data_IF_428293508946
#
_entry.id   IF_428293508946
#
_cell.length_a   1.000
_cell.length_b   1.000
_cell.length_c   1.000
_cell.angle_alpha   90.00
_cell.angle_beta   90.00
_cell.angle_gamma   90.00
#
_symmetry.space_group_name_H-M   'P 1'
#
loop_
_entity.id
_entity.type
_entity.pdbx_description
1 polymer ?
#
# COMPACT_ATOMS: atom_id res chain seq x y z
N UNK A 1 7.08 -56.40 73.08
CA UNK A 1 5.37 -55.89 74.21
C UNK A 1 5.06 -57.14 75.15
N UNK A 2 4.27 -57.69 74.95
CA UNK A 2 4.02 -59.09 75.93
C UNK A 2 5.50 -59.66 76.92
N UNK A 3 6.42 -59.70 76.35
CA UNK A 3 7.28 -60.25 77.37
C UNK A 3 7.94 -58.73 78.17
N UNK A 4 7.72 -57.46 77.90
CA UNK A 4 8.26 -56.42 78.21
C UNK A 4 7.11 -56.03 78.96
N UNK A 5 5.79 -56.02 79.45
CA UNK A 5 5.08 -56.04 80.06
C UNK A 5 5.07 -56.71 81.18
N UNK A 6 5.07 -58.54 80.58
CA UNK A 6 4.98 -59.51 81.89
C UNK A 6 5.90 -59.08 83.14
N UNK A 7 6.88 -58.62 82.51
CA UNK A 7 8.68 -58.27 83.30
C UNK A 7 8.60 -57.50 83.82
N UNK A 8 7.37 -56.38 83.83
CA UNK A 8 8.25 -54.60 84.27
C UNK A 8 8.58 -54.56 85.42
N UNK A 9 7.04 -55.34 86.69
CA UNK A 9 7.68 -54.70 87.82
C UNK A 9 8.75 -55.82 88.37
N UNK A 10 8.84 -56.50 87.70
CA UNK A 10 10.46 -57.34 88.08
C UNK A 10 11.75 -56.36 87.75
N UNK A 11 11.51 -56.03 86.23
CA UNK A 11 12.46 -55.13 86.03
C UNK A 11 13.21 -53.99 86.75
N UNK A 12 11.42 -53.09 86.83
CA UNK A 12 11.96 -52.21 87.97
C UNK A 12 11.99 -52.27 89.25
N UNK A 13 11.86 -52.98 89.68
CA UNK A 13 12.48 -53.46 91.46
C UNK A 13 14.21 -54.17 91.18
N UNK A 14 14.22 -54.43 89.91
CA UNK A 14 15.56 -54.87 89.89
C UNK A 14 16.70 -53.75 90.04
N UNK A 15 16.15 -52.87 88.81
CA UNK A 15 16.79 -51.56 88.40
C UNK A 15 17.09 -50.47 90.08
N UNK A 16 15.87 -50.42 90.33
CA UNK A 16 15.93 -49.82 91.62
C UNK A 16 16.97 -50.03 92.73
N UNK A 17 17.11 -51.97 92.60
CA UNK A 17 18.16 -52.18 93.65
C UNK A 17 19.19 -52.07 93.30
N UNK A 18 19.58 -52.00 91.77
CA UNK A 18 20.87 -51.99 91.05
C UNK A 18 21.20 -50.31 91.15
N UNK A 19 20.75 -49.48 90.99
CA UNK A 19 21.00 -47.97 91.13
C UNK A 19 20.95 -47.60 92.82
N UNK A 20 20.02 -47.97 93.75
CA UNK A 20 20.61 -48.52 95.46
C UNK A 20 21.79 -48.84 95.60
N UNK A 21 22.53 -49.94 95.07
CA UNK A 21 23.64 -50.69 95.40
C UNK A 21 24.96 -49.39 94.98
N UNK A 22 24.47 -49.01 93.84
CA UNK A 22 26.01 -48.13 93.07
C UNK A 22 25.56 -46.76 93.75
N UNK A 23 24.72 -45.88 94.39
CA UNK A 23 24.60 -44.99 95.42
C UNK A 23 25.13 -44.95 96.72
N UNK A 24 25.10 -46.27 97.49
CA UNK A 24 25.80 -46.56 98.56
C UNK A 24 26.95 -46.98 98.18
N UNK A 25 27.59 -46.74 96.67
CA UNK A 25 29.19 -47.43 96.55
C UNK A 25 29.70 -48.78 97.21
N UNK A 26 28.50 -49.62 97.29
CA UNK A 26 28.40 -51.33 97.82
C UNK A 26 28.68 -51.89 96.55
N UNK A 27 28.91 -51.11 95.10
CA UNK A 27 29.58 -52.53 94.33
C UNK A 27 31.36 -52.06 94.43
N UNK A 28 31.65 -53.15 94.41
CA UNK A 28 33.14 -52.76 93.91
C UNK A 28 33.80 -52.21 92.67
N UNK A 29 34.62 -51.26 92.99
CA UNK A 29 35.33 -51.17 91.50
C UNK A 29 36.65 -52.15 90.83
N UNK A 30 36.39 -52.19 89.95
CA UNK A 30 37.03 -53.21 88.67
C UNK A 30 38.33 -53.66 89.17
N UNK A 31 38.66 -53.59 90.59
CA UNK A 31 39.51 -54.24 91.16
C UNK A 31 38.89 -56.42 91.89
N UNK A 32 40.29 -57.01 91.19
CA UNK A 32 39.75 -58.22 91.94
C UNK A 32 40.28 -58.05 93.91
N UNK A 33 39.14 -58.74 94.03
CA UNK A 33 39.16 -59.09 95.69
C UNK A 33 40.10 -60.19 95.96
N UNK A 34 40.47 -61.42 95.13
CA UNK A 34 41.69 -62.33 95.15
C UNK A 34 43.13 -61.27 95.59
N UNK A 35 43.32 -59.97 95.06
CA UNK A 35 44.57 -59.45 94.48
C UNK A 35 44.47 -59.02 96.14
N UNK A 36 43.68 -58.25 96.61
CA UNK A 36 43.60 -57.29 97.96
C UNK A 36 43.49 -58.51 99.25
N UNK A 37 43.33 -60.22 99.13
CA UNK A 37 43.22 -60.88 99.54
C UNK A 37 44.55 -61.28 99.73
N UNK A 38 45.04 -61.16 98.96
CA UNK A 38 46.78 -62.17 98.86
C UNK A 38 47.89 -60.95 98.99
N UNK A 39 47.48 -59.64 98.61
CA UNK A 39 48.29 -58.84 99.87
C UNK A 39 47.97 -58.67 100.75
N UNK A 40 47.05 -59.24 101.57
CA UNK A 40 47.02 -59.28 103.28
C UNK A 40 47.97 -60.65 103.51
N UNK A 41 48.02 -61.97 102.90
CA UNK A 41 48.60 -62.74 103.29
C UNK A 41 49.80 -62.60 102.94
N UNK A 42 50.39 -62.41 102.36
CA UNK A 42 51.80 -62.16 101.90
C UNK A 42 52.23 -60.77 102.49
N UNK A 43 51.70 -59.97 103.30
CA UNK A 43 51.93 -58.63 104.44
C UNK A 43 52.56 -57.83 102.78
N UNK A 44 52.48 -57.52 101.91
CA UNK A 44 53.08 -56.84 100.95
C UNK A 44 52.35 -57.21 99.98
N UNK A 45 52.44 -55.51 99.03
CA UNK A 45 51.32 -55.10 98.03
C UNK A 45 51.36 -55.99 96.85
N UNK A 46 50.53 -56.52 96.30
CA UNK A 46 50.99 -57.49 95.23
C UNK A 46 50.84 -56.71 93.86
N UNK A 47 50.84 -55.56 93.66
CA UNK A 47 50.90 -54.28 92.55
C UNK A 47 52.74 -53.92 92.81
N UNK A 48 52.86 -53.62 93.55
CA UNK A 48 54.39 -52.66 93.98
C UNK A 48 55.35 -53.21 94.47
N UNK A 49 54.80 -54.81 95.36
CA UNK A 49 56.14 -55.54 95.88
C UNK A 49 56.27 -54.90 97.44
N UNK A 50 56.11 -53.54 97.82
CA UNK A 50 56.13 -52.94 99.16
C UNK A 50 55.54 -53.78 100.14
N UNK A 51 56.47 -54.27 101.34
CA UNK A 51 55.63 -54.24 102.56
C UNK A 51 55.00 -53.48 102.86
N UNK A 52 53.48 -54.36 103.02
CA UNK A 52 52.30 -53.30 103.73
C UNK A 52 52.65 -53.09 105.26
N UNK A 53 51.78 -51.78 105.30
CA UNK A 53 52.20 -51.27 106.91
C UNK A 53 50.56 -51.62 107.91
N UNK A 54 51.04 -51.31 109.07
CA UNK A 54 49.69 -52.24 109.87
C UNK A 54 48.69 -51.31 109.43
N UNK A 55 48.59 -50.02 109.45
CA UNK A 55 47.57 -48.46 108.53
C UNK A 55 47.27 -49.66 106.96
N UNK A 56 47.79 -49.97 105.97
CA UNK A 56 47.56 -50.47 105.02
C UNK A 56 47.02 -51.58 105.08
N UNK A 57 47.48 -52.54 105.76
CA UNK A 57 46.84 -53.80 106.10
C UNK A 57 44.85 -53.61 106.55
N UNK A 58 44.71 -52.50 107.52
CA UNK A 58 43.52 -52.22 108.38
C UNK A 58 42.50 -51.55 107.13
N UNK A 59 43.38 -50.55 106.00
CA UNK A 59 42.77 -50.04 104.24
C UNK A 59 41.93 -51.20 103.99
N UNK A 60 43.13 -52.01 103.56
CA UNK A 60 42.29 -52.94 102.96
C UNK A 60 41.65 -53.97 103.28
N UNK A 61 41.21 -54.12 104.52
CA UNK A 61 40.39 -55.27 105.08
C UNK A 61 39.27 -54.63 105.32
N UNK A 62 38.99 -53.28 105.50
CA UNK A 62 38.01 -51.95 105.86
C UNK A 62 37.83 -52.25 104.62
N UNK A 63 38.08 -51.82 103.11
CA UNK A 63 37.92 -51.80 101.83
C UNK A 63 36.81 -53.43 101.49
N UNK A 64 37.29 -54.54 102.23
CA UNK A 64 36.94 -55.88 102.18
C UNK A 64 35.58 -55.98 102.27
N UNK A 65 35.61 -55.31 103.78
CA UNK A 65 34.80 -55.59 104.19
C UNK A 65 33.09 -54.74 103.79
N UNK A 66 33.67 -53.82 103.36
CA UNK A 66 32.54 -52.23 102.68
C UNK A 66 31.93 -52.71 101.46
N UNK A 67 32.57 -53.70 100.61
CA UNK A 67 31.95 -54.67 99.03
C UNK A 67 31.09 -55.64 100.10
N UNK A 68 30.06 -55.37 99.77
CA UNK A 68 29.11 -56.88 99.87
C UNK A 68 28.33 -57.74 98.98
N UNK A 69 29.07 -57.39 97.57
CA UNK A 69 28.36 -58.05 96.36
C UNK A 69 29.92 -58.15 96.35
N UNK A 70 30.32 -59.61 95.41
CA UNK A 70 31.36 -60.09 94.67
C UNK A 70 31.40 -59.39 93.22
N UNK A 71 32.73 -59.61 92.75
CA UNK A 71 33.05 -59.32 91.79
C UNK A 71 32.36 -59.38 90.22
N UNK A 72 32.02 -60.69 90.20
CA UNK A 72 30.84 -61.88 89.38
C UNK A 72 29.71 -61.23 89.69
N UNK A 73 29.07 -60.73 90.48
CA UNK A 73 27.61 -60.22 90.90
C UNK A 73 27.42 -58.94 90.12
N UNK A 74 28.39 -58.26 90.57
CA UNK A 74 28.84 -56.83 90.20
C UNK A 74 28.90 -56.79 88.50
N UNK A 75 29.34 -57.54 87.90
CA UNK A 75 29.79 -57.36 86.11
C UNK A 75 28.20 -58.24 85.58
N UNK A 76 27.55 -59.09 86.16
CA UNK A 76 26.33 -59.48 86.05
C UNK A 76 24.92 -58.21 86.03
N UNK A 77 25.13 -57.71 87.28
CA UNK A 77 24.27 -56.70 87.46
C UNK A 77 24.50 -55.26 85.88
N UNK A 78 25.50 -55.27 85.93
CA UNK A 78 25.72 -54.28 84.81
C UNK A 78 25.58 -54.37 83.55
N UNK A 79 25.84 -56.15 83.33
CA UNK A 79 25.95 -56.88 81.66
C UNK A 79 23.80 -56.49 81.51
N UNK A 80 22.96 -56.81 82.97
CA UNK A 80 21.94 -56.79 82.51
C UNK A 80 20.96 -55.70 82.58
N UNK A 81 21.34 -54.61 83.06
CA UNK A 81 21.30 -53.31 83.62
C UNK A 81 20.17 -52.42 82.34
N UNK A 82 21.22 -52.62 81.09
CA UNK A 82 20.75 -52.08 79.70
C UNK A 82 19.49 -52.38 78.87
N UNK A 83 19.55 -53.81 79.77
CA UNK A 83 18.57 -54.32 79.25
C UNK A 83 16.91 -54.78 80.07
N UNK A 84 17.31 -54.16 81.31
CA UNK A 84 15.90 -53.86 82.22
C UNK A 84 15.66 -52.42 82.03
N UNK A 85 16.73 -51.62 81.29
CA UNK A 85 15.68 -50.23 81.20
C UNK A 85 15.25 -50.52 79.77
N UNK A 86 15.95 -50.41 79.05
CA UNK A 86 14.86 -51.49 77.66
C UNK A 86 13.82 -52.16 78.08
N UNK A 87 13.18 -52.71 78.82
CA UNK A 87 12.21 -53.49 79.40
C UNK A 87 11.31 -52.04 79.62
N UNK A 88 11.89 -51.88 80.60
CA UNK A 88 10.87 -50.36 81.71
C UNK A 88 10.32 -49.58 80.71
N UNK A 89 11.53 -49.31 80.04
CA UNK A 89 11.10 -47.95 78.82
C UNK A 89 9.93 -48.17 77.42
N UNK A 90 10.20 -49.90 77.06
CA UNK A 90 8.99 -50.26 76.33
C UNK A 90 8.12 -50.27 77.12
N UNK A 91 7.42 -51.10 78.25
CA UNK A 91 6.16 -51.19 78.95
C UNK A 91 5.61 -49.65 79.45
N UNK A 92 6.83 -48.60 79.05
CA UNK A 92 6.07 -47.21 79.70
C UNK A 92 5.13 -46.63 78.42
N UNK A 93 5.96 -46.61 77.22
CA UNK A 93 5.22 -46.37 75.94
C UNK A 93 4.22 -47.32 75.40
N UNK A 94 3.62 -48.62 76.07
CA UNK A 94 2.60 -49.08 75.47
C UNK A 94 1.24 -48.02 75.55
N UNK A 95 1.11 -47.54 76.65
CA UNK A 95 -0.25 -46.78 76.83
C UNK A 95 -1.02 -45.88 75.25
N UNK A 96 0.29 -44.91 75.01
CA UNK A 96 0.55 -44.28 74.35
C UNK A 96 0.54 -45.11 73.02
N UNK A 97 0.96 -46.33 72.57
CA UNK A 97 0.74 -47.00 71.18
C UNK A 97 -0.29 -47.53 71.15
N UNK A 98 -0.71 -48.29 72.34
CA UNK A 98 -2.31 -48.57 72.38
C UNK A 98 -3.16 -47.88 71.75
N UNK A 99 -3.59 -46.39 72.83
CA UNK A 99 -4.00 -45.35 72.37
C UNK A 99 -3.86 -44.99 70.19
N UNK A 100 -3.00 -45.22 70.06
CA UNK A 100 -2.96 -44.95 68.45
C UNK A 100 -3.12 -45.69 67.60
N UNK A 101 -3.07 -46.98 68.02
CA UNK A 101 -3.48 -48.30 67.53
C UNK A 101 -5.08 -47.96 67.41
N UNK A 102 -5.86 -47.73 68.33
CA UNK A 102 -7.04 -47.56 68.65
C UNK A 102 -7.70 -46.41 67.64
N UNK A 103 -6.99 -45.33 68.04
CA UNK A 103 -7.37 -43.82 66.92
C UNK A 103 -7.27 -44.44 65.37
N UNK A 104 -6.35 -45.07 65.17
CA UNK A 104 -6.02 -45.61 63.70
C UNK A 104 -7.41 -46.48 63.34
N UNK A 105 -7.40 -47.67 64.45
CA UNK A 105 -9.07 -48.03 63.90
C UNK A 105 -9.93 -47.70 63.88
N UNK A 106 -10.52 -46.88 64.43
CA UNK A 106 -11.62 -45.84 64.74
C UNK A 106 -11.81 -45.35 63.33
N UNK A 107 -10.91 -44.00 63.18
CA UNK A 107 -10.61 -43.70 61.12
C UNK A 107 -10.93 -44.39 60.43
N UNK A 108 -10.13 -45.91 60.09
CA UNK A 108 -10.73 -46.81 59.47
C UNK A 108 -11.77 -47.13 59.43
N UNK A 109 -12.62 -46.99 60.32
CA UNK A 109 -14.12 -47.74 60.79
C UNK A 109 -14.73 -46.65 60.54
N UNK A 110 -14.60 -45.28 60.17
CA UNK A 110 -15.55 -44.56 59.67
C UNK A 110 -15.24 -43.91 58.24
N UNK A 111 -13.78 -44.30 57.86
CA UNK A 111 -13.41 -44.35 56.47
C UNK A 111 -14.22 -45.52 55.65
N UNK A 112 -14.66 -46.88 56.28
CA UNK A 112 -15.44 -47.71 55.36
C UNK A 112 -16.50 -47.32 55.70
N UNK A 113 -17.37 -46.96 56.63
CA UNK A 113 -18.54 -46.59 56.66
C UNK A 113 -19.11 -45.42 55.59
N UNK A 114 -18.51 -44.06 55.38
CA UNK A 114 -18.20 -43.09 54.66
C UNK A 114 -18.33 -44.02 53.21
N UNK A 115 -17.64 -44.97 52.79
CA UNK A 115 -17.52 -45.37 51.21
C UNK A 115 -18.39 -46.33 51.15
N UNK A 116 -19.15 -46.91 52.43
CA UNK A 116 -20.06 -47.62 52.39
C UNK A 116 -21.96 -47.03 51.89
N UNK A 117 -21.51 -45.57 52.73
CA UNK A 117 -22.28 -45.05 51.84
C UNK A 117 -22.62 -43.95 50.60
N UNK A 118 -21.43 -44.04 50.31
CA UNK A 118 -21.26 -43.43 48.84
C UNK A 118 -21.31 -44.72 47.94
N UNK A 119 -21.06 -45.66 48.17
CA UNK A 119 -21.44 -47.07 47.38
C UNK A 119 -22.83 -47.23 47.04
N UNK A 120 -24.03 -47.60 48.08
CA UNK A 120 -25.13 -47.39 48.36
C UNK A 120 -25.75 -46.47 47.79
N UNK A 121 -25.66 -45.26 47.91
CA UNK A 121 -25.86 -43.69 47.07
C UNK A 121 -25.78 -44.24 45.49
N UNK A 122 -24.56 -44.31 44.85
CA UNK A 122 -24.34 -45.28 43.53
C UNK A 122 -25.69 -45.98 42.94
N UNK A 123 -25.41 -47.19 43.79
CA UNK A 123 -26.63 -48.25 43.80
C UNK A 123 -27.41 -47.68 43.64
N UNK A 124 -28.32 -47.15 44.42
CA UNK A 124 -29.42 -46.44 44.38
C UNK A 124 -30.00 -45.34 42.56
N UNK A 125 -28.74 -45.24 42.75
CA UNK A 125 -29.20 -43.97 41.37
C UNK A 125 -28.47 -44.89 39.97
N UNK A 126 -27.97 -45.75 40.04
CA UNK A 126 -27.53 -47.00 39.08
C UNK A 126 -28.94 -47.40 39.38
N UNK A 127 -29.81 -48.31 39.70
CA UNK A 127 -30.93 -48.39 39.49
C UNK A 127 -31.93 -48.45 39.77
N UNK A 128 -32.21 -46.65 40.00
CA UNK A 128 -33.18 -46.01 39.52
C UNK A 128 -33.51 -45.75 37.79
N UNK A 129 -32.52 -46.02 37.11
CA UNK A 129 -32.66 -46.15 35.80
C UNK A 129 -32.78 -46.89 35.64
N UNK A 130 -34.28 -47.28 35.42
CA UNK A 130 -34.39 -48.27 35.13
C UNK A 130 -34.53 -48.93 33.36
N UNK A 131 -33.95 -48.40 32.15
CA UNK A 131 -33.67 -48.36 30.98
C UNK A 131 -32.53 -47.91 30.62
N UNK A 132 -31.38 -48.93 30.62
CA UNK A 132 -30.01 -48.38 30.56
C UNK A 132 -29.57 -48.32 28.96
N UNK A 133 -30.53 -48.69 28.15
CA UNK A 133 -30.34 -48.51 26.80
C UNK A 133 -31.03 -47.16 26.43
N UNK A 134 -32.49 -47.20 26.92
CA UNK A 134 -33.14 -45.33 26.43
C UNK A 134 -31.84 -44.48 27.00
N UNK A 135 -31.40 -44.55 27.87
CA UNK A 135 -30.57 -43.19 28.52
C UNK A 135 -29.22 -43.33 27.32
N UNK A 136 -28.60 -44.50 27.18
CA UNK A 136 -27.42 -44.77 25.63
C UNK A 136 -28.20 -43.95 24.48
N UNK A 137 -29.53 -44.69 24.15
CA UNK A 137 -29.73 -44.02 22.94
C UNK A 137 -29.56 -42.65 22.80
N UNK A 138 -30.50 -41.78 24.25
CA UNK A 138 -30.90 -40.50 24.41
C UNK A 138 -29.27 -39.72 24.33
N UNK A 139 -28.05 -40.36 24.92
CA UNK A 139 -26.74 -39.54 24.48
C UNK A 139 -26.06 -39.68 23.29
N UNK A 140 -26.36 -40.61 22.71
CA UNK A 140 -26.02 -40.92 21.26
C UNK A 140 -27.10 -39.58 20.41
N UNK A 141 -28.30 -40.02 20.42
CA UNK A 141 -28.89 -38.76 19.72
C UNK A 141 -28.71 -37.53 20.11
N UNK A 142 -28.25 -37.04 21.59
CA UNK A 142 -27.28 -35.94 21.51
C UNK A 142 -26.11 -35.72 21.01
N UNK A 143 -25.62 -36.47 21.35
CA UNK A 143 -23.77 -36.09 20.16
C UNK A 143 -24.31 -35.68 18.87
N UNK A 144 -25.32 -36.69 18.12
CA UNK A 144 -25.59 -36.92 16.85
C UNK A 144 -26.04 -34.94 16.77
N UNK A 145 -27.07 -34.75 17.49
CA UNK A 145 -27.71 -33.16 17.49
C UNK A 145 -26.71 -32.20 17.95
N UNK A 146 -25.58 -32.56 18.55
CA UNK A 146 -24.34 -31.66 19.16
C UNK A 146 -23.51 -31.42 17.70
N UNK A 147 -23.01 -32.55 16.78
CA UNK A 147 -22.38 -32.26 16.09
C UNK A 147 -23.37 -31.75 14.48
N UNK A 148 -24.59 -32.31 14.63
CA UNK A 148 -25.60 -31.60 13.59
C UNK A 148 -25.46 -29.82 13.41
N UNK A 149 -25.42 -29.51 15.13
CA UNK A 149 -25.43 -28.28 15.36
C UNK A 149 -24.67 -27.36 15.27
N UNK A 150 -23.06 -28.18 15.48
CA UNK A 150 -21.75 -27.00 14.73
C UNK A 150 -21.85 -27.20 13.02
N UNK A 151 -21.79 -28.47 12.43
CA UNK A 151 -22.23 -28.17 11.27
C UNK A 151 -22.96 -27.14 10.80
N UNK A 152 -24.25 -27.20 11.04
CA UNK A 152 -25.27 -25.76 10.71
C UNK A 152 -25.04 -24.01 11.01
N UNK A 153 -23.99 -24.46 11.94
CA UNK A 153 -23.04 -23.11 12.67
C UNK A 153 -22.29 -22.78 11.46
N UNK A 154 -21.53 -23.63 11.51
CA UNK A 154 -20.11 -23.60 10.09
C UNK A 154 -20.96 -22.87 8.80
N UNK A 155 -21.87 -23.60 8.27
CA UNK A 155 -22.68 -23.25 7.52
C UNK A 155 -22.99 -22.12 7.36
N UNK A 156 -23.33 -22.06 7.98
CA UNK A 156 -24.57 -20.27 8.57
C UNK A 156 -23.63 -19.58 8.10
N UNK A 157 -21.96 -19.52 8.95
CA UNK A 157 -21.37 -18.53 8.96
C UNK A 157 -20.73 -18.62 7.33
N UNK A 158 -20.53 -19.20 6.97
CA UNK A 158 -20.24 -19.73 5.56
C UNK A 158 -21.09 -18.78 4.82
N UNK A 159 -22.52 -18.97 4.73
CA UNK A 159 -23.36 -18.56 3.64
C UNK A 159 -23.29 -16.99 4.17
N UNK A 160 -23.40 -16.46 5.21
CA UNK A 160 -23.25 -15.02 5.81
C UNK A 160 -22.10 -14.01 5.11
N UNK A 161 -20.99 -15.28 5.36
CA UNK A 161 -19.65 -14.21 4.52
C UNK A 161 -19.96 -14.27 2.89
N UNK A 162 -20.36 -15.16 2.33
CA UNK A 162 -20.47 -15.52 0.71
C UNK A 162 -21.72 -13.96 0.23
N UNK A 163 -22.77 -14.31 1.13
CA UNK A 163 -23.63 -12.75 1.27
C UNK A 163 -23.26 -11.78 1.38
N UNK A 164 -22.39 -11.38 2.11
CA UNK A 164 -21.88 -9.96 2.48
C UNK A 164 -20.66 -10.54 1.39
N UNK A 165 -19.69 -10.61 0.79
CA UNK A 165 -18.98 -10.83 -0.57
C UNK A 165 -19.64 -10.50 -2.22
N UNK A 166 -21.20 -10.71 -2.01
CA UNK A 166 -21.49 -10.91 -3.36
C UNK A 166 -22.04 -9.17 -2.88
N UNK A 167 -22.65 -8.69 -1.51
CA UNK A 167 -23.37 -7.52 -1.41
C UNK A 167 -22.16 -5.94 -2.00
N UNK A 168 -21.29 -6.63 -1.58
CA UNK A 168 -19.72 -5.54 -1.38
C UNK A 168 -19.38 -5.53 -2.97
N UNK A 169 -19.48 -6.57 -3.59
CA UNK A 169 -19.42 -6.93 -5.26
C UNK A 169 -20.34 -6.38 -6.33
N UNK A 170 -21.35 -6.80 -5.65
CA UNK A 170 -23.02 -5.66 -5.96
C UNK A 170 -22.20 -4.31 -6.37
N UNK A 171 -22.15 -3.88 -4.90
CA UNK A 171 -22.08 -1.99 -4.77
C UNK A 171 -20.76 -1.99 -5.45
N UNK A 172 -20.03 -2.27 -5.85
CA UNK A 172 -18.84 -1.80 -6.46
C UNK A 172 -18.86 -2.08 -8.30
N UNK A 173 -19.64 -2.63 -8.36
CA UNK A 173 -20.19 -3.42 -9.83
C UNK A 173 -21.10 -2.32 -10.17
N UNK A 174 -22.41 -1.67 -9.15
CA UNK A 174 -23.02 -0.46 -9.55
C UNK A 174 -21.91 0.76 -9.90
N UNK A 175 -21.15 1.00 -9.27
CA UNK A 175 -20.18 1.99 -9.05
C UNK A 175 -19.30 2.43 -10.89
N UNK A 176 -19.18 1.12 -11.13
CA UNK A 176 -18.45 0.94 -12.26
C UNK A 176 -19.24 1.02 -13.10
N UNK A 177 -21.14 0.67 -13.13
CA UNK A 177 -21.39 1.07 -13.98
C UNK A 177 -22.46 2.90 -14.29
N UNK A 178 -22.21 3.03 -13.36
CA UNK A 178 -22.57 4.81 -12.74
C UNK A 178 -21.42 5.92 -13.70
N UNK A 179 -20.15 4.96 -13.74
CA UNK A 179 -18.39 5.69 -14.13
C UNK A 179 -18.92 5.81 -15.56
N UNK A 180 -19.63 3.92 -16.38
CA UNK A 180 -19.42 4.18 -17.62
C UNK A 180 -20.43 4.78 -18.52
N UNK A 181 -21.79 5.22 -17.35
CA UNK A 181 -23.23 5.66 -17.99
C UNK A 181 -22.85 6.67 -18.03
N UNK A 182 -21.74 7.96 -16.81
CA UNK A 182 -21.57 9.15 -17.25
C UNK A 182 -20.47 9.46 -18.25
N UNK A 183 -19.53 8.32 -19.07
CA UNK A 183 -18.76 8.46 -19.80
C UNK A 183 -19.69 8.41 -21.08
N UNK A 184 -20.38 7.80 -21.12
CA UNK A 184 -20.87 7.14 -22.94
C UNK A 184 -22.08 8.74 -23.04
N UNK A 185 -22.77 9.36 -21.63
CA UNK A 185 -23.34 10.50 -21.85
C UNK A 185 -22.24 11.71 -22.47
N UNK A 186 -21.08 11.59 -22.11
CA UNK A 186 -20.17 12.76 -22.29
C UNK A 186 -19.90 11.85 -23.91
N UNK A 187 -19.50 11.04 -24.34
CA UNK A 187 -19.27 10.31 -25.72
C UNK A 187 -20.16 11.02 -26.95
N UNK A 188 -22.02 11.03 -26.45
CA UNK A 188 -22.56 11.13 -27.15
C UNK A 188 -22.36 13.04 -26.92
N UNK A 189 -22.07 13.47 -25.75
CA UNK A 189 -22.14 15.30 -26.31
C UNK A 189 -20.88 15.56 -27.34
N UNK A 190 -19.70 14.73 -27.03
CA UNK A 190 -18.64 15.06 -28.20
C UNK A 190 -18.80 14.87 -29.50
N UNK A 191 -19.50 13.75 -29.66
CA UNK A 191 -20.23 12.89 -30.86
C UNK A 191 -21.31 14.50 -31.64
N UNK A 192 -21.87 15.13 -30.75
CA UNK A 192 -23.14 16.33 -31.18
C UNK A 192 -21.69 17.36 -31.90
N UNK A 193 -20.54 17.44 -30.69
CA UNK A 193 -19.77 19.05 -31.03
C UNK A 193 -18.78 18.38 -32.08
N UNK A 194 -18.26 17.24 -32.33
CA UNK A 194 -17.84 16.95 -34.07
C UNK A 194 -18.74 17.01 -35.15
N UNK A 195 -19.85 16.56 -34.87
CA UNK A 195 -20.83 17.25 -36.14
C UNK A 195 -21.43 17.89 -36.07
N UNK A 196 -21.39 19.04 -35.60
CA UNK A 196 -21.23 20.80 -35.34
C UNK A 196 -20.03 21.00 -36.14
N UNK A 197 -18.66 20.90 -35.45
CA UNK A 197 -17.39 21.56 -35.74
C UNK A 197 -17.53 20.83 -37.38
N UNK A 198 -18.08 19.39 -37.93
CA UNK A 198 -17.52 19.41 -39.20
C UNK A 198 -18.58 20.05 -40.25
N UNK A 199 -19.78 20.38 -39.71
CA UNK A 199 -21.06 21.05 -40.99
C UNK A 199 -20.59 22.61 -40.65
N UNK A 200 -19.70 23.44 -39.59
CA UNK A 200 -19.41 24.30 -39.87
C UNK A 200 -17.92 24.56 -40.31
N UNK A 201 -17.49 23.19 -41.04
CA UNK A 201 -16.16 23.43 -41.96
C UNK A 201 -16.43 23.66 -43.07
N UNK A 202 -18.10 23.00 -43.48
CA UNK A 202 -18.46 22.28 -44.74
C UNK A 202 -18.86 23.71 -45.37
N UNK A 203 -19.66 24.44 -44.25
CA UNK A 203 -19.96 25.86 -44.32
C UNK A 203 -19.31 26.87 -44.64
N UNK A 204 -18.30 27.04 -43.92
CA UNK A 204 -17.12 27.74 -44.17
C UNK A 204 -16.38 27.46 -45.41
N UNK A 205 -16.23 26.06 -46.06
CA UNK A 205 -15.93 26.02 -47.00
C UNK A 205 -16.46 26.35 -48.12
N UNK A 206 -17.58 26.09 -48.36
CA UNK A 206 -18.56 26.69 -49.71
C UNK A 206 -18.84 28.11 -49.55
N UNK A 207 -18.70 28.77 -48.52
CA UNK A 207 -18.06 30.42 -48.65
C UNK A 207 -17.02 31.05 -49.15
N UNK A 208 -16.34 29.74 -48.67
CA UNK A 208 -14.81 30.47 -49.31
C UNK A 208 -14.76 30.48 -50.39
N UNK A 209 -15.15 29.13 -51.10
CA UNK A 209 -14.99 28.72 -52.71
C UNK A 209 -15.87 29.93 -53.27
N UNK A 210 -16.99 30.44 -53.06
CA UNK A 210 -18.38 31.44 -53.44
C UNK A 210 -17.96 32.72 -53.67
N UNK A 211 -16.93 33.54 -52.49
CA UNK A 211 -16.83 34.09 -52.94
C UNK A 211 -15.42 34.15 -53.37
N UNK A 212 -14.39 33.68 -53.55
CA UNK A 212 -13.36 33.29 -54.58
C UNK A 212 -13.67 33.44 -55.97
N UNK A 213 -15.02 32.53 -56.67
CA UNK A 213 -15.66 32.34 -57.54
C UNK A 213 -16.02 33.93 -57.63
N UNK A 214 -16.80 34.66 -56.84
CA UNK A 214 -17.37 36.02 -57.27
C UNK A 214 -16.08 36.63 -57.49
N UNK A 215 -14.99 36.61 -57.03
CA UNK A 215 -13.82 38.13 -57.15
C UNK A 215 -13.35 37.92 -58.07
N UNK A 216 -13.34 36.14 -58.66
CA UNK A 216 -12.30 35.95 -60.03
C UNK A 216 -13.93 36.38 -60.95
N UNK A 217 -15.24 36.00 -61.21
CA UNK A 217 -15.80 36.51 -62.24
C UNK A 217 -16.15 38.56 -62.34
N UNK A 218 -15.45 39.31 -60.96
CA UNK A 218 -15.50 40.64 -61.12
C UNK A 218 -14.15 40.45 -61.84
N UNK A 219 -13.28 39.93 -61.46
CA UNK A 219 -11.33 40.33 -62.11
C UNK A 219 -12.15 39.71 -63.32
N UNK A 220 -12.47 39.07 -64.14
CA UNK A 220 -13.04 38.91 -65.36
C UNK A 220 -13.48 39.86 -66.37
N UNK A 221 -14.39 39.78 -65.81
CA UNK A 221 -15.16 41.19 -66.08
C UNK A 221 -14.82 42.43 -66.22
N UNK A 222 -13.65 43.01 -65.21
CA UNK A 222 -13.12 44.15 -65.02
C UNK A 222 -11.78 44.54 -65.80
N UNK A 223 -11.38 42.91 -65.96
CA UNK A 223 -10.29 42.87 -66.83
C UNK A 223 -10.62 43.27 -68.31
N UNK A 224 -11.54 42.67 -68.37
CA UNK A 224 -12.26 42.63 -69.92
C UNK A 224 -12.18 44.19 -70.19
N UNK A 225 -13.37 44.55 -69.92
CA UNK A 225 -13.47 46.10 -69.48
C UNK A 225 -12.17 47.09 -69.77
N UNK A 226 -11.38 46.71 -69.08
CA UNK A 226 -10.15 47.61 -69.23
C UNK A 226 -9.78 47.20 -70.56
N UNK A 227 -9.38 46.03 -70.68
CA UNK A 227 -8.31 45.38 -71.72
C UNK A 227 -9.60 46.27 -73.63
N UNK A 228 -10.69 45.83 -73.15
CA UNK A 228 -11.46 46.90 -74.36
C UNK A 228 -11.37 48.05 -74.49
N UNK A 229 -11.44 48.78 -73.62
CA UNK A 229 -11.25 50.44 -73.84
C UNK A 229 -9.86 50.52 -73.95
N UNK A 230 -9.19 49.90 -73.38
CA UNK A 230 -7.29 50.18 -73.99
C UNK A 230 -7.00 49.60 -75.41
N UNK A 231 -7.72 48.64 -76.08
CA UNK A 231 -7.18 47.93 -77.31
C UNK A 231 -7.54 48.90 -78.56
N UNK A 232 -7.52 48.54 -79.24
CA UNK A 232 -7.92 49.53 -80.65
C UNK A 232 -8.55 48.42 -81.37
N UNK A 233 -8.45 47.31 -81.55
CA UNK A 233 -8.99 46.04 -81.91
C UNK A 233 -10.09 45.23 -81.76
N UNK A 234 -11.42 46.37 -81.70
CA UNK A 234 -12.66 45.85 -81.18
C UNK A 234 -13.51 44.59 -81.24
N UNK A 235 -12.76 44.17 -82.60
CA UNK A 235 -13.66 42.81 -82.80
C UNK A 235 -12.66 41.51 -82.85
N UNK A 236 -11.63 41.40 -82.11
CA UNK A 236 -10.92 40.66 -82.59
C UNK A 236 -10.97 39.84 -81.05
N UNK A 237 -11.36 40.14 -79.97
CA UNK A 237 -11.03 39.68 -78.52
C UNK A 237 -12.49 39.21 -78.20
N UNK A 238 -12.87 38.13 -77.19
CA UNK A 238 -14.22 38.04 -77.03
C UNK A 238 -14.37 38.70 -75.22
N UNK A 239 -13.70 37.83 -74.44
CA UNK A 239 -13.48 38.60 -72.94
C UNK A 239 -11.94 37.63 -72.34
N UNK A 240 -11.68 38.03 -71.39
CA UNK A 240 -10.88 37.33 -70.07
C UNK A 240 -11.48 36.71 -69.48
N UNK A 241 -10.76 35.27 -69.51
CA UNK A 241 -11.17 34.20 -68.59
C UNK A 241 -9.42 34.51 -67.26
N UNK A 242 -9.93 33.44 -66.23
CA UNK A 242 -9.45 33.25 -65.08
C UNK A 242 -9.63 31.76 -64.84
N UNK A 243 -8.66 30.82 -64.35
CA UNK A 243 -8.67 29.82 -64.15
C UNK A 243 -8.67 29.72 -62.55
N UNK A 244 -8.83 28.73 -61.90
CA UNK A 244 -9.21 28.38 -60.24
C UNK A 244 -8.02 29.27 -59.63
N UNK A 245 -6.59 29.08 -60.41
CA UNK A 245 -5.09 29.81 -59.79
C UNK A 245 -5.42 31.14 -60.19
N UNK A 246 -6.04 31.87 -60.56
CA UNK A 246 -6.35 32.97 -61.58
C UNK A 246 -4.94 33.07 -62.55
N UNK A 247 -5.06 32.42 -63.56
CA UNK A 247 -4.55 32.25 -64.53
C UNK A 247 -4.67 32.84 -65.44
N UNK A 248 -4.40 34.04 -66.39
CA UNK A 248 -5.19 34.40 -67.46
C UNK A 248 -4.73 34.21 -68.80
N UNK A 249 -6.24 33.87 -69.12
CA UNK A 249 -5.94 33.52 -70.85
C UNK A 249 -6.93 35.00 -71.29
N UNK A 250 -6.80 34.93 -72.62
CA UNK A 250 -7.52 35.81 -73.96
C UNK A 250 -8.23 35.26 -74.55
N UNK A 251 -9.80 35.04 -74.73
CA UNK A 251 -10.21 34.31 -75.62
C UNK A 251 -10.69 34.89 -77.11
N UNK A 252 -9.99 34.45 -78.08
CA UNK A 252 -10.61 35.11 -79.21
C UNK A 252 -12.13 35.26 -79.88
N UNK A 253 -13.09 35.60 -80.31
CA UNK A 253 -14.59 35.64 -80.72
C UNK A 253 -14.84 34.21 -81.24
N UNK A 254 -13.55 33.67 -81.82
CA UNK A 254 -13.84 32.27 -82.82
C UNK A 254 -13.46 30.99 -81.37
N UNK A 255 -13.15 31.41 -79.95
CA UNK A 255 -13.57 30.53 -79.31
C UNK A 255 -11.85 30.03 -78.65
N UNK A 256 -11.20 30.66 -78.98
CA UNK A 256 -9.77 29.87 -78.97
C UNK A 256 -8.65 30.48 -78.15
N UNK A 257 -7.82 30.25 -77.45
CA UNK A 257 -6.97 30.90 -76.42
C UNK A 257 -5.95 32.08 -77.66
N UNK A 258 -5.59 33.02 -76.52
CA UNK A 258 -4.94 34.02 -77.91
C UNK A 258 -3.47 34.67 -76.82
N UNK A 259 -3.82 34.23 -75.92
CA UNK A 259 -2.47 34.85 -74.96
C UNK A 259 -1.09 34.38 -74.81
N UNK A 260 -0.80 32.93 -75.72
CA UNK A 260 0.39 33.02 -76.13
C UNK A 260 0.72 33.59 -77.89
N UNK A 261 -0.37 34.30 -78.64
CA UNK A 261 -0.34 34.98 -79.26
C UNK A 261 -0.03 36.38 -79.66
N UNK A 262 -0.54 36.28 -78.66
CA UNK A 262 -0.61 38.13 -78.19
C UNK A 262 0.93 38.30 -78.55
N UNK A 263 0.96 39.89 -79.39
CA UNK A 263 1.99 40.72 -79.74
C UNK A 263 2.59 41.56 -78.16
N UNK A 264 3.94 41.87 -78.26
CA UNK A 264 4.22 42.53 -77.13
C UNK A 264 3.80 43.40 -76.54
N UNK A 265 2.81 44.44 -77.59
CA UNK A 265 1.90 45.34 -77.22
C UNK A 265 0.83 44.94 -76.84
N UNK A 266 0.29 44.22 -77.06
CA UNK A 266 -0.93 43.59 -76.58
C UNK A 266 -1.61 42.81 -75.07
N UNK A 267 0.14 42.20 -74.70
CA UNK A 267 0.29 41.57 -73.24
C UNK A 267 0.70 42.40 -72.88
N UNK A 268 0.99 43.96 -73.01
CA UNK A 268 1.76 44.96 -71.53
C UNK A 268 -0.01 46.03 -71.49
N UNK A 269 -0.56 45.80 -72.53
CA UNK A 269 -2.18 46.55 -72.44
C UNK A 269 -3.23 45.48 -71.31
N UNK A 270 -2.65 44.50 -71.91
CA UNK A 270 -3.45 42.98 -70.66
C UNK A 270 -3.09 43.02 -69.17
N UNK A 271 -1.57 43.37 -69.35
CA UNK A 271 -1.14 43.05 -67.95
C UNK A 271 -1.44 44.46 -67.17
N UNK A 272 -1.62 45.56 -67.68
CA UNK A 272 -1.93 47.02 -67.34
C UNK A 272 -3.62 46.86 -66.73
N UNK A 273 -4.71 45.96 -67.87
CA UNK A 273 -5.84 46.11 -67.60
C UNK A 273 -6.49 45.18 -66.16
N UNK A 274 -5.27 44.31 -66.06
CA UNK A 274 -5.22 42.95 -65.23
C UNK A 274 -5.01 43.76 -63.67
N UNK A 275 -3.73 44.88 -63.64
CA UNK A 275 -3.24 45.37 -62.28
C UNK A 275 -4.17 46.20 -62.37
N UNK A 276 -4.93 46.88 -62.81
CA UNK A 276 -6.09 48.11 -62.58
C UNK A 276 -7.41 47.37 -62.47
N UNK A 277 -7.60 46.29 -62.94
CA UNK A 277 -9.09 45.62 -62.40
C UNK A 277 -8.86 44.83 -60.94
N UNK A 278 -7.54 44.42 -60.58
CA UNK A 278 -6.95 44.08 -59.34
C UNK A 278 -7.33 45.06 -58.11
N UNK A 279 -6.39 46.43 -58.91
CA UNK A 279 -6.85 47.48 -57.35
C UNK A 279 -8.47 47.72 -57.93
N UNK A 280 -9.34 47.68 -58.40
CA UNK A 280 -11.02 48.54 -58.28
C UNK A 280 -11.30 46.91 -57.30
N UNK A 281 -11.47 45.87 -57.70
CA UNK A 281 -12.05 44.61 -57.21
C UNK A 281 -11.61 44.47 -55.85
N UNK A 282 -10.37 44.64 -55.70
CA UNK A 282 -9.50 44.12 -54.29
C UNK A 282 -9.98 45.94 -53.15
N UNK A 283 -10.63 47.21 -53.63
CA UNK A 283 -10.91 47.37 -52.83
C UNK A 283 -10.06 48.76 -51.98
N UNK A 284 -8.64 48.28 -52.32
CA UNK A 284 -7.35 49.01 -52.18
C UNK A 284 -7.15 50.41 -52.86
N UNK A 285 -7.14 51.54 -52.18
CA UNK A 285 -7.14 52.77 -52.62
C UNK A 285 -5.56 52.69 -52.33
N UNK A 286 -4.47 52.27 -53.20
CA UNK A 286 -3.01 52.82 -53.20
C UNK A 286 -3.31 53.44 -54.69
N UNK A 287 -1.98 54.17 -54.11
CA UNK A 287 -0.93 54.72 -55.40
C UNK A 287 -0.41 53.61 -56.51
N UNK A 288 -0.70 54.18 -57.79
CA UNK A 288 0.07 53.62 -59.15
C UNK A 288 0.75 54.08 -59.71
N UNK A 289 2.05 53.53 -59.34
CA UNK A 289 3.83 53.89 -60.22
C UNK A 289 3.64 53.09 -61.37
N UNK A 290 3.73 54.17 -62.92
CA UNK A 290 3.78 53.50 -63.93
C UNK A 290 5.39 54.43 -64.11
N UNK A 291 6.34 53.10 -64.28
CA UNK A 291 7.13 53.65 -64.97
C UNK A 291 7.56 52.92 -66.96
N UNK A 292 7.32 54.01 -67.42
CA UNK A 292 7.22 53.97 -69.40
C UNK A 292 6.17 53.58 -69.87
N UNK A 293 4.89 54.08 -69.73
CA UNK A 293 3.70 53.42 -69.46
C UNK A 293 3.89 52.96 -71.24
N UNK A 294 4.14 53.40 -72.21
CA UNK A 294 3.48 53.43 -73.34
C UNK A 294 4.93 52.53 -74.32
N UNK A 295 6.01 52.49 -73.77
CA UNK A 295 7.47 52.03 -74.70
C UNK A 295 7.27 50.89 -75.52
N UNK A 296 5.90 50.25 -75.95
CA UNK A 296 5.38 49.13 -76.60
C UNK A 296 4.46 49.37 -77.10
N UNK A 297 3.59 50.40 -76.86
CA UNK A 297 2.15 50.53 -77.14
C UNK A 297 1.97 51.62 -78.60
N UNK A 298 1.27 51.22 -79.81
CA UNK A 298 1.44 51.72 -81.07
C UNK A 298 0.64 53.03 -80.61
N UNK A 299 0.70 54.31 -81.38
CA UNK A 299 -0.28 55.60 -81.41
C UNK A 299 -1.61 55.74 -81.02
N UNK A 300 -2.31 54.55 -81.45
CA UNK A 300 -4.00 55.00 -81.46
C UNK A 300 -4.02 54.43 -79.59
N UNK A 301 -3.37 53.11 -79.74
CA UNK A 301 -3.37 52.92 -78.16
C UNK A 301 -2.32 53.68 -77.11
N UNK A 302 -1.97 54.51 -77.35
CA UNK A 302 -1.49 55.59 -76.73
C UNK A 302 -2.38 56.27 -76.37
N UNK A 303 -3.30 57.08 -77.31
CA UNK A 303 -4.49 58.02 -76.36
C UNK A 303 -5.41 57.14 -75.93
N UNK A 304 -5.50 55.98 -76.05
CA UNK A 304 -6.44 55.10 -75.68
C UNK A 304 -6.44 55.01 -73.68
N UNK A 305 -4.61 54.31 -73.71
CA UNK A 305 -3.94 54.28 -72.63
C UNK A 305 -4.32 55.79 -71.70
N UNK A 306 -3.72 57.26 -72.68
CA UNK A 306 -3.69 58.24 -71.66
C UNK A 306 -5.70 58.40 -71.69
N UNK A 307 -6.25 58.23 -71.80
CA UNK A 307 -7.79 58.45 -71.97
C UNK A 307 -8.14 57.96 -70.73
N UNK A 308 -7.90 56.67 -70.56
CA UNK A 308 -8.46 55.34 -69.34
C UNK A 308 -7.68 55.59 -68.04
N UNK A 309 -6.33 56.11 -67.90
CA UNK A 309 -5.84 56.42 -66.87
C UNK A 309 -6.36 57.95 -66.54
N UNK A 310 -6.62 58.95 -67.31
CA UNK A 310 -7.00 60.13 -66.76
C UNK A 310 -8.72 59.83 -65.96
N UNK A 311 -9.08 58.75 -66.62
CA UNK A 311 -10.14 58.72 -66.03
C UNK A 311 -10.16 57.63 -64.63
N UNK A 312 -9.28 56.50 -64.51
CA UNK A 312 -9.21 56.08 -63.27
C UNK A 312 -8.22 56.90 -62.58
N UNK A 313 -7.25 57.86 -62.42
CA UNK A 313 -6.65 59.06 -61.96
C UNK A 313 -7.57 60.05 -61.50
N UNK A 314 -9.17 59.90 -61.33
CA UNK A 314 -10.41 60.65 -60.94
C UNK A 314 -10.53 60.50 -59.49
N UNK A 315 -9.53 58.92 -59.02
CA UNK A 315 -10.21 58.34 -58.27
C UNK A 315 -9.31 57.38 -57.37
N UNK A 316 -7.62 57.65 -57.82
CA UNK A 316 -6.83 57.44 -57.66
C UNK A 316 -5.51 58.12 -58.01
N UNK A 317 -4.16 58.07 -57.12
CA UNK A 317 -3.27 58.49 -57.15
C UNK A 317 -2.60 58.16 -57.92
N UNK A 318 -2.06 58.64 -59.50
CA UNK A 318 -1.27 58.31 -60.27
C UNK A 318 0.19 58.79 -60.58
N UNK A 319 1.16 58.20 -60.49
CA UNK A 319 2.47 58.75 -60.61
C UNK A 319 3.08 57.71 -61.82
N UNK A 320 3.32 59.06 -63.17
CA UNK A 320 4.20 57.84 -64.25
C UNK A 320 5.37 59.15 -64.88
N UNK A 321 6.35 58.04 -64.91
CA UNK A 321 7.06 58.28 -65.25
C UNK A 321 7.68 57.77 -66.66
N UNK A 322 7.58 59.42 -67.69
CA UNK A 322 7.96 58.81 -69.14
C UNK A 322 9.46 59.12 -69.76
N UNK A 323 9.80 58.55 -71.04
CA UNK A 323 11.18 58.94 -71.67
C UNK A 323 10.22 60.13 -72.75
N UNK A 324 11.18 60.53 -72.94
CA UNK A 324 10.71 61.97 -74.31
C UNK A 324 10.18 61.46 -75.48
N UNK A 325 10.16 60.26 -75.29
CA UNK A 325 9.91 59.44 -77.04
C UNK A 325 8.58 58.81 -76.43
N UNK A 326 7.62 58.83 -75.45
CA UNK A 326 6.84 58.31 -74.80
C UNK A 326 6.12 59.39 -74.55
N UNK A 327 6.37 60.82 -74.03
CA UNK A 327 5.45 61.58 -73.97
C UNK A 327 5.36 62.40 -75.26
N UNK A 328 4.78 61.93 -76.52
CA UNK A 328 4.90 62.54 -77.50
C UNK A 328 3.02 63.58 -77.52
N UNK A 329 3.36 64.44 -78.91
CA UNK A 329 2.47 65.43 -78.39
C UNK A 329 0.86 65.16 -78.22
N UNK A 330 0.55 63.42 -78.45
CA UNK A 330 -0.66 63.27 -78.29
C UNK A 330 -1.01 62.74 -76.88
N UNK A 331 -0.02 62.03 -76.48
CA UNK A 331 0.08 61.72 -75.03
C UNK A 331 -0.21 63.24 -73.76
N UNK A 332 0.83 64.10 -74.16
CA UNK A 332 0.98 65.97 -73.90
C UNK A 332 -0.36 66.18 -74.19
N UNK A 333 -1.07 66.38 -75.07
CA UNK A 333 -2.95 66.87 -75.11
C UNK A 333 -3.55 66.26 -74.33
N UNK A 334 -3.33 64.90 -73.71
CA UNK A 334 -4.25 64.64 -72.95
C UNK A 334 -4.13 64.20 -71.82
N UNK A 335 -2.74 64.41 -71.01
CA UNK A 335 -2.05 64.13 -69.80
C UNK A 335 -2.23 65.59 -69.72
N UNK A 336 -1.47 66.81 -70.25
CA UNK A 336 -1.14 68.11 -69.49
C UNK A 336 -2.66 69.12 -68.74
N UNK A 337 -3.86 69.19 -69.39
CA UNK A 337 -4.99 69.61 -68.78
C UNK A 337 -5.18 67.99 -67.29
N UNK A 338 -5.14 66.94 -67.23
CA UNK A 338 -5.35 66.65 -66.15
C UNK A 338 -4.47 65.96 -64.98
N UNK A 339 -3.22 66.49 -64.95
CA UNK A 339 -2.17 66.84 -64.84
C UNK A 339 -2.08 67.88 -63.53
N UNK A 340 -1.90 67.18 -62.08
CA UNK A 340 -1.51 68.06 -61.19
C UNK A 340 -0.15 69.08 -61.02
N UNK A 341 0.84 68.30 -61.46
CA UNK A 341 2.02 68.23 -61.33
C UNK A 341 2.61 67.22 -62.69
N UNK A 342 3.90 68.32 -62.99
CA UNK A 342 4.54 67.94 -64.32
C UNK A 342 6.19 68.45 -63.70
N UNK A 343 7.05 67.34 -64.09
CA UNK A 343 8.04 67.58 -63.26
C UNK A 343 9.14 67.17 -64.72
N UNK A 344 10.05 67.85 -64.99
CA UNK A 344 11.00 67.56 -66.29
C UNK A 344 12.35 67.06 -65.77
N UNK A 345 13.22 65.95 -65.53
CA UNK A 345 13.65 65.62 -64.88
C UNK A 345 14.89 65.78 -66.19
N UNK A 346 16.20 66.29 -66.01
CA UNK A 346 17.73 66.23 -67.18
C UNK A 346 18.72 65.31 -66.48
N UNK A 347 19.24 64.56 -66.88
CA UNK A 347 20.53 64.02 -66.63
C UNK A 347 22.09 64.66 -67.09
N UNK A 348 22.64 65.00 -65.55
CA UNK A 348 23.67 65.93 -66.45
C UNK A 348 24.54 64.85 -66.51
N UNK A 349 24.98 63.78 -66.07
CA UNK A 349 26.19 62.61 -66.69
C UNK A 349 25.09 61.26 -65.94
N UNK A 350 26.09 60.27 -66.07
CA UNK A 350 25.12 59.28 -65.27
C UNK A 350 25.24 58.82 -64.48
N UNK A 351 25.27 59.33 -63.14
CA UNK A 351 24.84 59.11 -61.97
C UNK A 351 24.10 60.41 -61.20
N UNK A 352 24.15 61.44 -61.82
CA UNK A 352 23.42 62.37 -61.42
C UNK A 352 22.39 63.45 -62.31
N UNK A 353 20.98 62.51 -61.55
CA UNK A 353 19.42 63.69 -62.39
C UNK A 353 19.15 64.68 -61.75
N UNK A 354 19.00 65.90 -62.12
CA UNK A 354 18.55 66.80 -61.87
C UNK A 354 16.72 67.52 -62.23
N UNK A 355 15.82 67.95 -61.27
CA UNK A 355 15.05 69.04 -62.03
C UNK A 355 15.16 69.92 -62.90
N UNK A 356 14.59 70.32 -63.74
CA UNK A 356 14.65 70.76 -64.69
C UNK A 356 14.51 72.16 -63.88
#
# INVERSE_FOLDING_TARGET
MKSALAFYDAAKKTLAIIEKKEDEKALPPDIDKNLLNKALSEHTCTVCGQPLSIHGEYFIKKLIETFQVSSKTSNLLMSIRSELERIVKAAQRYPDEKQRLKDRHKNLEDQLTEVGVKLDDVDKRINRVGNKEEVRLKHKEREEHEELKNQNIEKRVLAKDQLKKAEDKKEDLLKELDKALAKDKECARLKQLIEFANQGRTVISDVEKDMMNEVRKKMEERTTFYFDELIWKKDTYDHISLDENFQLDLIHKDGYSCVGTTSAAERALLALSFTLALHEVSGFNSLLFIDTPVARVSDINRINFANVLCEVSKNKQIIMTFTPDEYSPEIKKVFEPAAKTNVELTLQDEKITKIK
#
